data_IF_163520395342
#
_entry.id   IF_163520395342
#
_cell.length_a   1.000
_cell.length_b   1.000
_cell.length_c   1.000
_cell.angle_alpha   90.00
_cell.angle_beta   90.00
_cell.angle_gamma   90.00
#
_symmetry.space_group_name_H-M   'P 1'
#
loop_
_entity.id
_entity.type
_entity.pdbx_description
1 polymer ?
#
# COMPACT_ATOMS: atom_id res chain seq x y z
N UNK A 1 -1.88 -10.71 25.19
CA UNK A 1 -2.43 -11.52 24.45
C UNK A 1 -4.08 -10.87 23.96
N UNK A 2 -4.44 -10.86 22.56
CA UNK A 2 -5.56 -10.99 21.89
C UNK A 2 -6.27 -9.92 21.03
N UNK A 3 -5.18 -9.03 20.90
CA UNK A 3 -5.83 -7.90 20.10
C UNK A 3 -5.20 -7.86 18.50
N UNK A 4 -4.18 -9.00 18.38
CA UNK A 4 -2.70 -9.04 17.17
C UNK A 4 -4.19 -9.59 15.96
N UNK A 5 -5.04 -10.37 16.56
CA UNK A 5 -5.85 -11.73 15.56
C UNK A 5 -6.94 -11.04 14.60
N UNK A 6 -7.22 -9.94 15.23
CA UNK A 6 -8.71 -9.06 14.73
C UNK A 6 -7.91 -8.05 13.47
N UNK A 7 -7.04 -7.57 13.87
CA UNK A 7 -5.71 -7.21 12.73
C UNK A 7 -5.55 -7.82 11.30
N UNK A 8 -4.93 -8.65 11.90
CA UNK A 8 -4.66 -10.07 10.93
C UNK A 8 -5.65 -10.30 9.88
N UNK A 9 -7.04 -10.72 10.52
CA UNK A 9 -7.86 -11.31 10.11
C UNK A 9 -8.91 -10.14 9.20
N UNK A 10 -9.00 -8.67 9.74
CA UNK A 10 -9.27 -8.06 8.67
C UNK A 10 -8.40 -7.95 7.34
N UNK A 11 -6.94 -7.79 7.55
CA UNK A 11 -6.16 -8.03 6.42
C UNK A 11 -6.07 -9.18 5.54
N UNK A 12 -6.44 -10.58 6.28
CA UNK A 12 -6.83 -11.48 5.44
C UNK A 12 -8.04 -11.17 4.93
N UNK A 13 -9.44 -10.49 5.75
CA UNK A 13 -10.79 -10.48 4.60
C UNK A 13 -10.62 -9.72 3.57
N UNK A 14 -9.68 -8.18 3.93
CA UNK A 14 -9.36 -7.57 2.87
C UNK A 14 -8.84 -8.16 1.46
N UNK A 15 -8.21 -8.60 1.67
CA UNK A 15 -6.96 -9.52 0.80
C UNK A 15 -8.01 -10.71 0.10
N UNK A 16 -9.49 -11.50 0.41
CA UNK A 16 -9.95 -12.12 0.31
C UNK A 16 -10.73 -11.68 -0.41
N UNK A 17 -11.51 -10.15 -0.09
CA UNK A 17 -12.64 -9.17 -0.94
C UNK A 17 -11.88 -9.05 -2.24
N UNK A 18 -10.68 -8.48 -2.12
CA UNK A 18 -9.82 -8.03 -3.36
C UNK A 18 -9.45 -9.72 -4.37
N UNK A 19 -9.47 -10.35 -4.09
CA UNK A 19 -9.52 -11.76 -4.57
C UNK A 19 -10.44 -12.50 -5.40
N UNK A 20 -12.26 -12.29 -4.59
CA UNK A 20 -12.95 -12.55 -5.15
C UNK A 20 -13.62 -11.50 -5.51
N UNK A 21 -13.40 -10.40 -5.58
CA UNK A 21 -13.66 -9.26 -6.85
C UNK A 21 -12.41 -9.69 -8.47
N UNK A 22 -11.62 -10.06 -8.16
CA UNK A 22 -10.71 -10.73 -9.21
C UNK A 22 -11.53 -11.86 -9.85
N UNK A 23 -12.07 -12.08 -9.16
CA UNK A 23 -12.36 -13.73 -10.03
C UNK A 23 -13.97 -13.55 -10.27
N UNK A 24 -14.59 -12.47 -9.68
CA UNK A 24 -16.28 -12.39 -9.98
C UNK A 24 -16.12 -11.90 -11.85
N UNK A 25 -15.26 -11.62 -12.39
CA UNK A 25 -15.20 -11.17 -14.10
C UNK A 25 -15.36 -10.23 -14.43
N UNK A 26 -15.07 -9.05 -13.58
CA UNK A 26 -15.50 -7.81 -13.28
C UNK A 26 -13.88 -7.13 -13.94
N UNK A 27 -12.88 -8.30 -14.34
CA UNK A 27 -11.88 -8.18 -14.49
C UNK A 27 -11.23 -9.04 -15.55
N UNK A 28 -10.99 -8.66 -16.72
CA UNK A 28 -10.39 -9.93 -17.78
C UNK A 28 -8.74 -10.06 -17.44
N UNK A 29 -8.31 -10.89 -16.80
CA UNK A 29 -6.95 -11.03 -16.00
C UNK A 29 -6.43 -12.20 -16.51
N UNK A 30 -5.70 -11.63 -17.70
CA UNK A 30 -4.42 -12.29 -18.29
C UNK A 30 -3.51 -12.16 -17.45
N UNK A 31 -2.63 -13.13 -17.31
CA UNK A 31 -1.28 -13.61 -16.41
C UNK A 31 -0.60 -12.55 -16.79
N UNK A 32 -0.41 -12.07 -17.87
CA UNK A 32 0.01 -10.39 -17.72
C UNK A 32 -0.30 -9.47 -16.71
N UNK A 33 -1.17 -9.45 -16.44
CA UNK A 33 -1.97 -8.34 -15.62
C UNK A 33 -1.68 -8.80 -13.96
N UNK A 34 -1.50 -10.14 -13.36
CA UNK A 34 -1.34 -10.23 -12.50
C UNK A 34 -0.39 -9.96 -11.36
N UNK A 35 1.41 -9.39 -12.06
CA UNK A 35 2.24 -8.57 -11.72
C UNK A 35 1.98 -7.58 -10.64
N UNK A 36 0.85 -6.55 -10.48
CA UNK A 36 0.74 -5.51 -9.33
C UNK A 36 0.24 -6.18 -7.95
N UNK A 37 0.22 -8.26 -8.25
CA UNK A 37 -0.37 -8.49 -6.99
C UNK A 37 0.73 -8.87 -5.78
N UNK A 38 1.86 -8.91 -6.62
CA UNK A 38 3.40 -9.74 -5.60
C UNK A 38 3.69 -8.18 -5.28
N UNK A 39 4.09 -6.90 -5.92
CA UNK A 39 3.67 -5.58 -5.28
C UNK A 39 3.16 -5.62 -4.13
N UNK A 40 2.05 -5.74 -4.18
CA UNK A 40 1.11 -5.73 -3.15
C UNK A 40 1.39 -6.91 -1.87
N UNK A 41 1.00 -8.01 -1.99
CA UNK A 41 2.08 -8.90 -1.15
C UNK A 41 3.24 -8.84 -0.18
N UNK A 42 4.60 -8.39 -1.06
CA UNK A 42 5.41 -7.60 -0.21
C UNK A 42 5.07 -6.73 0.37
N UNK A 43 4.76 -5.64 0.13
CA UNK A 43 4.32 -4.37 0.84
C UNK A 43 3.17 -5.11 2.13
N UNK A 44 2.27 -5.43 1.84
CA UNK A 44 1.76 -6.33 3.35
C UNK A 44 3.19 -7.16 3.95
N UNK A 45 3.87 -8.17 3.21
CA UNK A 45 4.71 -8.90 3.98
C UNK A 45 5.45 -7.57 4.70
N UNK A 46 5.59 -6.56 4.27
CA UNK A 46 7.34 -5.52 5.32
C UNK A 46 6.01 -4.67 6.44
N UNK A 47 4.64 -4.59 6.02
CA UNK A 47 3.53 -4.20 7.15
C UNK A 47 3.42 -5.33 8.08
N UNK A 48 3.38 -6.64 8.15
CA UNK A 48 3.14 -7.59 8.79
C UNK A 48 4.21 -7.95 9.63
N UNK A 49 5.61 -7.76 9.11
CA UNK A 49 6.87 -7.97 9.67
C UNK A 49 6.98 -6.91 10.95
N UNK A 50 6.65 -5.39 10.40
CA UNK A 50 6.57 -4.70 11.39
C UNK A 50 5.91 -4.77 12.71
N UNK A 51 4.19 -4.91 12.45
CA UNK A 51 3.74 -5.45 13.49
C UNK A 51 4.02 -6.38 14.31
N UNK A 52 4.50 -7.75 14.01
CA UNK A 52 4.93 -8.69 14.52
C UNK A 52 6.15 -8.63 15.31
N UNK A 53 7.07 -7.78 15.15
CA UNK A 53 8.46 -7.66 15.61
C UNK A 53 8.86 -6.30 16.47
N UNK A 54 7.84 -5.48 16.32
CA UNK A 54 7.99 -3.96 16.16
C UNK A 54 8.90 -3.26 16.32
N UNK A 55 10.00 -4.05 15.80
CA UNK A 55 11.55 -3.33 16.36
C UNK A 55 12.08 -2.08 15.27
N UNK A 56 12.01 -2.53 14.15
CA UNK A 56 12.44 -1.06 13.26
C UNK A 56 11.29 -0.90 12.07
N UNK A 57 10.77 0.46 12.50
CA UNK A 57 9.26 1.28 12.34
C UNK A 57 10.04 1.68 10.71
N UNK A 58 11.15 1.55 10.15
CA UNK A 58 11.92 1.54 8.98
C UNK A 58 10.95 0.93 8.18
N UNK A 59 10.50 0.16 8.24
CA UNK A 59 9.77 -1.47 7.23
C UNK A 59 8.15 -0.59 6.89
N UNK A 60 7.99 0.23 7.28
CA UNK A 60 6.78 0.47 7.09
C UNK A 60 6.50 1.61 5.87
N UNK A 61 7.91 2.13 5.57
CA UNK A 61 7.93 3.25 4.54
C UNK A 61 8.15 2.16 3.20
N UNK A 62 9.02 0.97 2.89
CA UNK A 62 8.64 0.34 1.87
C UNK A 62 7.58 -0.56 1.59
N UNK A 63 7.20 -1.00 2.69
CA UNK A 63 5.65 -1.60 2.71
C UNK A 63 4.40 -0.76 2.53
N UNK A 64 4.11 0.87 3.08
CA UNK A 64 3.05 1.47 2.22
C UNK A 64 3.35 1.85 0.40
N UNK A 65 5.02 2.26 0.59
CA UNK A 65 5.19 2.56 -0.94
C UNK A 65 4.65 1.56 -2.06
N UNK A 66 4.74 0.47 -1.36
CA UNK A 66 4.69 -0.83 -2.35
C UNK A 66 2.75 -0.80 -2.26
N UNK A 67 2.68 -0.80 -1.09
CA UNK A 67 1.35 -1.11 -1.13
C UNK A 67 0.32 -0.17 -2.25
N UNK A 68 0.83 1.24 -2.23
CA UNK A 68 0.32 2.51 -2.61
C UNK A 68 0.19 1.79 -4.17
N UNK A 69 1.44 1.70 -4.69
CA UNK A 69 2.03 1.76 -6.13
C UNK A 69 1.29 0.24 -6.67
N UNK A 70 1.31 -0.89 -5.67
CA UNK A 70 0.46 -2.68 -6.47
C UNK A 70 -0.86 -1.84 -6.20
N UNK A 71 -1.68 -1.39 -5.40
CA UNK A 71 -3.21 -0.79 -5.97
C UNK A 71 -3.05 0.25 -6.95
N UNK A 72 -2.13 1.29 -7.37
CA UNK A 72 -2.22 2.06 -8.31
C UNK A 72 -2.19 1.28 -9.79
N UNK A 73 -1.02 0.43 -9.30
CA UNK A 73 -0.96 -0.40 -10.77
C UNK A 73 -2.21 -1.55 -11.51
N UNK A 74 -3.08 -2.00 -9.91
CA UNK A 74 -3.93 -2.78 -10.26
C UNK A 74 -5.33 -2.17 -11.16
N UNK A 75 -5.30 -0.48 -10.53
CA UNK A 75 -6.27 -0.18 -10.96
C UNK A 75 -5.77 0.67 -12.56
N UNK A 76 -4.42 0.54 -13.07
CA UNK A 76 -3.88 1.06 -14.25
C UNK A 76 -4.60 -0.57 -15.05
N UNK A 77 -4.30 -1.50 -14.71
CA UNK A 77 -4.41 -2.80 -15.36
C UNK A 77 -6.11 -3.14 -15.52
N UNK A 78 -6.49 -2.85 -15.05
CA UNK A 78 -7.74 -2.96 -14.82
C UNK A 78 -8.70 -2.11 -15.86
N UNK A 79 -8.19 -0.60 -15.57
CA UNK A 79 -9.09 0.46 -16.40
C UNK A 79 -8.33 1.12 -17.59
N UNK A 80 -7.13 0.40 -17.97
CA UNK A 80 -6.30 1.44 -18.96
C UNK A 80 -5.15 1.96 -18.43
N UNK A 81 -4.56 1.87 -18.59
CA UNK A 81 -3.10 2.26 -19.18
C UNK A 81 -3.42 4.30 -18.78
N UNK A 82 -4.44 4.62 -19.75
CA UNK A 82 -4.77 6.39 -20.14
C UNK A 82 -4.69 6.99 -18.89
N UNK A 83 -5.15 6.38 -17.37
CA UNK A 83 -5.66 7.09 -16.54
C UNK A 83 -4.18 6.97 -15.41
N UNK A 84 -3.03 6.67 -16.20
CA UNK A 84 -1.70 6.79 -15.85
C UNK A 84 -1.54 8.38 -15.61
N UNK A 85 -2.10 9.24 -16.88
CA UNK A 85 -1.85 10.89 -17.12
C UNK A 85 -2.45 11.34 -15.52
N UNK A 86 -3.45 11.04 -15.35
CA UNK A 86 -4.16 11.51 -14.06
C UNK A 86 -3.77 11.04 -12.58
N UNK A 87 -3.65 9.49 -12.99
CA UNK A 87 -2.64 8.69 -11.74
C UNK A 87 -1.12 9.03 -10.90
N UNK A 88 -0.49 9.64 -11.97
CA UNK A 88 0.86 10.20 -11.87
C UNK A 88 1.19 10.98 -10.20
N UNK A 89 -0.18 11.28 -9.71
CA UNK A 89 0.81 11.90 -8.81
C UNK A 89 0.42 11.45 -7.40
N UNK A 90 0.36 10.22 -7.41
CA UNK A 90 -0.10 9.08 -6.50
C UNK A 90 1.29 8.76 -6.01
N UNK A 91 2.07 8.91 -7.32
CA UNK A 91 3.33 8.20 -6.60
C UNK A 91 4.26 9.00 -5.50
N UNK A 92 4.10 10.58 -5.52
CA UNK A 92 4.74 10.86 -4.32
C UNK A 92 4.21 10.48 -2.77
N UNK A 93 2.51 10.63 -3.63
CA UNK A 93 1.55 10.23 -2.36
C UNK A 93 1.83 9.29 -1.41
N UNK A 94 2.05 7.78 -2.35
CA UNK A 94 2.83 6.57 -1.78
C UNK A 94 4.05 6.85 -0.99
N UNK A 95 5.00 7.34 -1.34
CA UNK A 95 6.26 7.94 -0.25
C UNK A 95 4.90 8.82 0.83
N UNK A 96 4.37 9.65 0.86
CA UNK A 96 3.96 10.58 1.57
C UNK A 96 3.49 9.32 2.85
N UNK A 97 2.50 8.57 2.16
CA UNK A 97 1.88 7.10 3.09
C UNK A 97 3.33 6.50 3.81
N UNK A 98 4.35 6.16 3.26
CA UNK A 98 4.84 5.44 3.67
C UNK A 98 5.46 6.14 4.58
N UNK A 99 6.03 6.95 4.38
CA UNK A 99 6.62 8.40 5.68
C UNK A 99 5.59 8.46 6.66
N UNK A 100 4.43 8.76 6.38
CA UNK A 100 3.54 8.82 7.64
C UNK A 100 2.89 7.91 8.55
N UNK A 101 3.25 6.40 7.97
CA UNK A 101 2.99 5.05 8.79
C UNK A 101 4.33 5.39 9.44
N UNK A 102 5.63 5.24 9.51
CA UNK A 102 6.65 5.38 9.68
C UNK A 102 6.37 6.49 10.93
N UNK A 103 6.25 7.79 10.93
CA UNK A 103 5.67 8.79 12.02
C UNK A 103 4.11 8.33 13.17
N UNK A 104 3.84 8.05 13.04
CA UNK A 104 3.09 6.97 12.91
C UNK A 104 3.08 5.93 14.56
N UNK A 105 3.69 5.28 13.76
CA UNK A 105 4.32 4.32 14.87
C UNK A 105 6.11 4.55 14.89
N UNK A 106 6.73 4.80 14.65
CA UNK A 106 8.47 4.96 15.02
C UNK A 106 8.57 5.54 15.68
N UNK A 107 7.89 6.21 16.61
CA UNK A 107 7.94 7.09 17.64
C UNK A 107 7.74 8.57 17.27
N UNK A 108 6.64 9.04 16.77
CA UNK A 108 6.49 10.32 16.11
C UNK A 108 7.84 12.08 15.94
N UNK A 109 8.77 11.87 15.61
CA UNK A 109 9.97 12.06 14.87
C UNK A 109 8.98 13.53 14.13
N UNK A 110 8.83 14.57 14.92
CA UNK A 110 8.27 15.94 14.20
C UNK A 110 8.67 15.97 13.20
N UNK A 111 10.40 16.20 12.68
CA UNK A 111 10.42 16.53 11.31
C UNK A 111 10.29 15.25 10.10
N UNK A 112 9.95 14.75 10.14
CA UNK A 112 8.89 13.90 9.16
C UNK A 112 7.87 14.23 8.62
N UNK A 113 6.85 15.18 9.18
CA UNK A 113 5.99 15.65 9.04
C UNK A 113 6.42 16.81 7.56
N UNK A 114 7.42 17.11 7.62
CA UNK A 114 7.82 18.35 6.67
C UNK A 114 7.72 17.50 4.91
N UNK A 115 8.92 16.57 4.98
CA UNK A 115 8.51 15.75 3.67
C UNK A 115 7.02 15.04 3.36
N UNK A 116 6.29 14.99 3.94
CA UNK A 116 5.62 13.80 3.70
C UNK A 116 4.39 15.55 3.69
N UNK A 117 4.33 16.88 4.30
CA UNK A 117 3.26 17.77 3.69
C UNK A 117 3.99 18.31 2.69
N UNK A 118 5.03 17.87 1.91
CA UNK A 118 5.69 18.89 0.70
C UNK A 118 5.28 17.38 -0.01
N UNK A 119 5.48 16.29 0.10
CA UNK A 119 5.10 14.95 -1.09
C UNK A 119 3.51 14.93 -1.15
N UNK A 120 2.55 15.03 0.09
CA UNK A 120 1.01 15.64 -0.16
C UNK A 120 0.81 17.04 -1.11
N UNK A 121 1.32 18.03 -0.75
CA UNK A 121 1.18 19.34 -1.50
C UNK A 121 1.54 19.17 -3.42
N UNK A 122 2.72 18.49 -3.31
CA UNK A 122 3.27 18.07 -5.02
C UNK A 122 1.95 17.01 -5.32
N UNK A 123 1.49 16.09 -4.72
CA UNK A 123 0.33 15.18 -5.30
C UNK A 123 -1.34 16.00 -5.45
N UNK A 124 -1.30 16.91 -4.78
CA UNK A 124 -2.59 17.62 -4.86
C UNK A 124 -2.37 18.59 -6.70
#
# INVERSE_FOLDING_TARGET
>A
MKKINYLFGLFLLFIGVLLILANFGVIEIAWDNLWPLFLLIAGIFFELSYFISQKDAGLLVPGGILITYGLLFLVNVNYGWHLMENLWPIFPLGVAIGLFQLYLFGGREKGLLIPVGILVAISL
#
